data_IF_302205036136
#
_entry.id   IF_302205036136
#
_cell.length_a   1.000
_cell.length_b   1.000
_cell.length_c   1.000
_cell.angle_alpha   90.00
_cell.angle_beta   90.00
_cell.angle_gamma   90.00
#
_symmetry.space_group_name_H-M   'P 1'
#
loop_
_entity.id
_entity.type
_entity.pdbx_description
1 polymer ?
#
# COMPACT_ATOMS: atom_id res chain seq x y z
N UNK A 1 18.67 -13.55 -18.04
CA UNK A 1 17.31 -13.69 -17.92
C UNK A 1 16.69 -12.45 -17.21
N UNK A 2 16.49 -11.15 -18.39
CA UNK A 2 16.15 -10.31 -17.92
C UNK A 2 14.41 -10.21 -17.68
N UNK A 3 13.76 -10.62 -16.06
CA UNK A 3 12.41 -10.05 -16.34
C UNK A 3 12.21 -8.86 -16.77
N UNK A 4 11.47 -8.94 -18.00
CA UNK A 4 10.97 -7.81 -18.39
C UNK A 4 9.97 -7.26 -17.51
N UNK A 5 10.64 -5.69 -16.57
CA UNK A 5 9.98 -5.34 -15.76
C UNK A 5 8.38 -4.68 -16.78
N UNK A 6 6.76 -5.16 -16.24
CA UNK A 6 6.04 -4.64 -16.42
C UNK A 6 5.89 -3.06 -16.04
N UNK A 7 5.51 -2.23 -17.70
CA UNK A 7 5.21 -0.66 -17.50
C UNK A 7 4.42 -0.35 -16.05
N UNK A 8 4.70 0.45 -15.19
CA UNK A 8 4.27 1.06 -14.20
C UNK A 8 3.08 1.62 -15.36
N UNK A 9 1.32 0.60 -14.83
CA UNK A 9 0.40 1.49 -14.81
C UNK A 9 -0.04 2.65 -13.97
N UNK A 10 -0.13 3.93 -14.94
CA UNK A 10 -0.41 5.43 -14.86
C UNK A 10 -1.43 4.92 -13.30
N UNK A 11 -0.74 5.18 -11.91
CA UNK A 11 -1.89 4.98 -10.51
C UNK A 11 -1.40 4.80 -9.62
N UNK A 12 -0.89 5.87 -9.31
CA UNK A 12 0.14 6.42 -8.15
C UNK A 12 -0.58 7.34 -7.43
N UNK A 13 -1.24 7.18 -6.24
CA UNK A 13 -1.74 8.20 -5.21
C UNK A 13 -1.42 9.55 -5.07
N UNK A 14 -2.08 10.52 -5.00
CA UNK A 14 -1.73 11.99 -4.81
C UNK A 14 -1.30 12.08 -3.17
N UNK A 15 -0.21 13.29 -3.26
CA UNK A 15 -0.01 13.65 -1.74
C UNK A 15 -0.91 13.43 -0.72
N UNK A 16 -1.93 14.51 -0.96
CA UNK A 16 -3.08 14.28 -0.32
C UNK A 16 -3.67 12.68 0.33
N UNK A 17 -3.27 11.84 -0.18
CA UNK A 17 -4.08 10.82 -0.41
C UNK A 17 -2.96 9.83 0.44
N UNK A 18 -1.62 9.89 0.11
CA UNK A 18 -0.63 9.32 1.31
C UNK A 18 -0.74 9.86 2.46
N UNK A 19 -1.05 11.23 2.77
CA UNK A 19 -0.84 11.78 3.82
C UNK A 19 -2.18 11.08 4.62
N UNK A 20 -3.53 11.01 3.79
CA UNK A 20 -4.53 10.08 4.73
C UNK A 20 -4.10 8.70 4.68
N UNK A 21 -3.73 8.03 3.77
CA UNK A 21 -3.01 6.65 4.41
C UNK A 21 -2.12 6.32 5.64
N UNK A 22 -1.11 7.36 5.77
CA UNK A 22 0.33 7.44 6.96
C UNK A 22 -1.12 7.94 8.19
N UNK A 23 -1.92 8.58 7.85
CA UNK A 23 -2.96 9.06 9.21
C UNK A 23 -3.48 7.52 9.41
N UNK A 24 -4.02 7.07 8.59
CA UNK A 24 -5.03 5.54 8.71
C UNK A 24 -4.40 4.79 9.55
N UNK A 25 -2.93 4.62 8.93
CA UNK A 25 -2.13 3.67 9.73
C UNK A 25 -1.25 4.07 10.61
N UNK A 26 -1.67 5.31 11.21
CA UNK A 26 -0.76 5.34 12.23
C UNK A 26 0.42 5.81 12.47
N UNK A 27 1.31 6.43 11.35
CA UNK A 27 2.57 6.39 10.90
C UNK A 27 3.28 7.45 11.84
N UNK A 28 3.83 7.50 12.08
CA UNK A 28 4.56 8.68 13.22
C UNK A 28 5.09 9.36 12.25
N UNK A 29 5.23 11.00 12.65
CA UNK A 29 5.47 11.75 11.31
C UNK A 29 6.93 11.91 11.09
N UNK A 30 7.49 11.78 12.10
CA UNK A 30 9.31 11.19 11.51
C UNK A 30 9.67 10.55 10.85
N UNK A 31 8.53 9.54 10.24
CA UNK A 31 9.07 8.16 9.09
C UNK A 31 8.08 8.93 7.73
N UNK A 32 7.36 9.58 7.78
CA UNK A 32 6.64 10.16 6.91
C UNK A 32 7.38 10.84 5.71
N UNK A 33 6.92 10.30 4.66
CA UNK A 33 7.55 10.75 2.80
C UNK A 33 6.90 11.31 2.24
N UNK A 34 7.39 12.81 1.41
CA UNK A 34 6.19 12.99 0.47
C UNK A 34 6.82 11.87 -0.50
N UNK A 35 6.34 12.54 -1.81
CA UNK A 35 7.22 11.18 -3.29
C UNK A 35 8.72 11.94 -3.77
N UNK A 36 8.99 13.62 -3.34
CA UNK A 36 9.74 14.22 -3.55
C UNK A 36 11.16 13.71 -2.55
N UNK A 37 10.23 14.35 -1.24
CA UNK A 37 11.49 13.63 -0.07
C UNK A 37 12.09 12.34 -0.50
N UNK A 38 11.16 11.23 -0.62
CA UNK A 38 11.56 9.39 -0.75
C UNK A 38 12.08 9.44 -2.26
N UNK A 39 12.44 10.48 -2.70
CA UNK A 39 13.04 10.44 -4.21
C UNK A 39 14.62 11.06 -3.64
N UNK A 40 14.73 12.12 -2.80
CA UNK A 40 15.93 12.73 -2.31
C UNK A 40 16.60 11.40 -1.21
N UNK A 41 15.87 10.57 -0.49
CA UNK A 41 16.61 9.97 0.32
C UNK A 41 16.30 8.65 0.77
N UNK A 42 15.40 8.19 0.34
CA UNK A 42 15.00 6.57 0.27
C UNK A 42 15.78 5.75 -0.79
N UNK A 43 15.55 6.77 -2.05
CA UNK A 43 16.28 6.22 -3.30
C UNK A 43 18.40 6.51 -3.39
N UNK A 44 18.72 7.10 -2.31
CA UNK A 44 19.61 7.11 -2.22
C UNK A 44 20.67 6.74 -1.03
N UNK A 45 19.79 6.12 -0.06
CA UNK A 45 20.11 5.64 1.08
C UNK A 45 19.56 4.30 1.42
N UNK A 46 20.25 3.13 1.30
CA UNK A 46 19.55 1.81 1.85
C UNK A 46 18.86 1.63 2.69
N UNK A 47 20.20 2.42 3.95
CA UNK A 47 19.45 2.06 5.60
C UNK A 47 17.99 2.40 5.53
N UNK A 48 17.97 3.99 5.49
CA UNK A 48 17.13 4.71 4.97
C UNK A 48 15.62 4.42 4.52
N UNK A 49 15.70 3.75 3.41
CA UNK A 49 14.75 3.06 2.84
C UNK A 49 14.43 2.04 3.21
N UNK A 50 15.52 0.81 4.31
CA UNK A 50 15.19 -0.29 4.75
C UNK A 50 14.11 0.20 6.23
N UNK A 51 14.39 1.39 7.17
CA UNK A 51 14.08 1.27 8.75
C UNK A 51 12.76 2.06 7.48
N UNK A 52 12.31 2.97 7.07
CA UNK A 52 11.17 3.77 6.31
C UNK A 52 10.53 1.91 5.69
N UNK A 53 10.69 1.21 5.15
CA UNK A 53 9.74 0.01 4.55
C UNK A 53 9.15 -0.18 5.65
N UNK A 54 10.20 -0.98 6.63
CA UNK A 54 9.78 -1.97 8.15
C UNK A 54 8.80 -1.18 8.89
N UNK A 55 9.46 0.23 8.91
CA UNK A 55 7.96 0.82 9.57
C UNK A 55 6.61 0.80 8.75
N UNK A 56 6.72 1.34 7.72
CA UNK A 56 5.21 1.31 7.03
C UNK A 56 4.90 -0.16 6.69
N UNK A 57 5.45 -0.94 7.04
CA UNK A 57 4.67 -2.37 6.95
C UNK A 57 4.26 -2.84 8.10
N UNK A 58 4.56 -2.61 9.25
CA UNK A 58 4.64 -2.66 10.90
C UNK A 58 3.03 -1.92 10.67
N UNK A 59 3.34 -0.48 10.71
CA UNK A 59 1.53 0.26 10.45
C UNK A 59 0.47 -0.16 10.14
N UNK A 60 0.77 -0.79 8.94
CA UNK A 60 -0.19 -1.29 8.12
C UNK A 60 -0.59 -2.04 8.70
N UNK A 61 -0.12 -3.39 8.97
CA UNK A 61 -0.62 -4.50 9.51
C UNK A 61 -1.21 -4.43 10.68
N UNK A 62 -0.57 -3.49 11.70
CA UNK A 62 -0.87 -3.49 13.33
C UNK A 62 -2.54 -2.62 12.73
N UNK A 63 -2.90 -1.48 11.86
CA UNK A 63 -3.93 -1.21 11.61
C UNK A 63 -4.44 -1.32 10.77
N UNK A 64 -4.42 -1.73 9.55
CA UNK A 64 -5.70 -2.87 8.26
C UNK A 64 -6.11 -4.08 8.69
N UNK A 65 -7.02 -3.67 9.77
CA UNK A 65 -7.66 -5.00 9.61
C UNK A 65 -7.78 -6.50 8.51
N UNK A 66 -7.48 -7.96 9.23
CA UNK A 66 -7.50 -8.43 7.68
C UNK A 66 -9.04 -8.97 7.93
N UNK A 67 -9.69 -8.81 6.76
CA UNK A 67 -11.56 -9.55 6.95
C UNK A 67 -11.85 -9.74 5.64
N UNK A 68 -12.82 -10.71 5.54
CA UNK A 68 -13.44 -10.82 4.53
C UNK A 68 -15.37 -10.64 4.41
N UNK A 69 -15.57 -9.69 5.29
CA UNK A 69 -17.27 -9.67 5.63
C UNK A 69 -17.57 -9.48 4.43
N UNK A 70 -16.94 -8.34 3.62
CA UNK A 70 -17.34 -8.10 1.93
C UNK A 70 -18.24 -9.34 1.21
N UNK A 71 -17.36 -10.49 1.40
CA UNK A 71 -17.54 -11.76 0.73
C UNK A 71 -18.54 -12.31 1.05
N UNK A 72 -19.06 -12.26 2.13
CA UNK A 72 -20.18 -12.84 3.65
C UNK A 72 -21.31 -12.48 3.40
N UNK A 73 -20.77 -10.91 3.89
CA UNK A 73 -22.28 -10.53 4.41
C UNK A 73 -22.51 -8.77 3.60
N UNK A 74 -22.09 -8.87 2.26
CA UNK A 74 -22.63 -7.89 1.60
C UNK A 74 -24.14 -8.16 0.71
N UNK A 75 -24.90 -7.27 0.52
CA UNK A 75 -25.64 -7.48 -0.29
C UNK A 75 -25.33 -8.08 -1.81
N UNK A 76 -24.69 -7.61 -2.41
CA UNK A 76 -23.87 -7.68 -4.01
C UNK A 76 -22.20 -8.02 -3.52
N UNK A 77 -22.64 -9.33 -3.32
CA UNK A 77 -20.36 -9.95 -3.06
C UNK A 77 -20.00 -9.82 -4.10
N UNK A 78 -19.14 -8.33 -4.16
CA UNK A 78 -18.13 -8.63 -4.80
C UNK A 78 -17.03 -7.55 -4.40
N UNK A 79 -15.69 -8.10 -4.83
CA UNK A 79 -14.69 -7.60 -4.10
C UNK A 79 -13.73 -7.04 -5.34
N UNK A 80 -13.58 -5.16 -5.40
CA UNK A 80 -12.76 -4.93 -6.14
C UNK A 80 -11.38 -4.70 -5.89
N UNK A 81 -10.16 -5.24 -6.63
CA UNK A 81 -9.31 -5.27 -6.58
C UNK A 81 -8.23 -3.46 -7.47
N UNK A 82 -9.28 -2.62 -7.75
CA UNK A 82 -8.96 -1.78 -8.25
C UNK A 82 -8.33 -0.96 -6.98
N UNK A 83 -7.36 0.11 -7.70
CA UNK A 83 -6.57 0.68 -6.54
C UNK A 83 -7.43 1.82 -5.78
N UNK A 84 -7.88 2.28 -6.96
CA UNK A 84 -8.86 3.19 -5.94
C UNK A 84 -10.21 2.33 -5.02
N UNK A 85 -10.64 1.70 -5.64
CA UNK A 85 -12.18 1.58 -4.67
C UNK A 85 -11.44 0.44 -3.47
N UNK A 86 -10.05 0.05 -3.37
CA UNK A 86 -9.08 -0.43 -2.48
C UNK A 86 -9.00 1.00 -1.68
N UNK A 87 -8.88 2.16 -2.09
CA UNK A 87 -8.27 3.13 -1.14
C UNK A 87 -9.61 3.56 -0.42
N UNK A 88 -10.82 4.08 -1.45
CA UNK A 88 -11.66 4.15 -0.59
C UNK A 88 -12.43 3.31 0.78
N UNK A 89 -11.90 2.00 0.63
CA UNK A 89 -12.14 0.51 1.32
C UNK A 89 -11.22 1.13 3.11
N UNK A 90 -10.29 0.89 2.13
CA UNK A 90 -9.33 0.28 3.32
C UNK A 90 -8.73 1.53 4.20
N UNK A 91 -8.53 2.81 3.67
CA UNK A 91 -8.51 3.66 4.02
C UNK A 91 -9.76 5.19 4.19
N UNK A 92 -10.43 5.65 3.55
CA UNK A 92 -11.60 6.32 3.99
C UNK A 92 -12.75 5.67 4.71
N UNK A 93 -13.17 4.51 4.44
CA UNK A 93 -13.95 3.99 5.14
C UNK A 93 -13.59 3.26 6.47
N UNK A 94 -12.83 3.14 6.28
CA UNK A 94 -11.74 3.02 7.99
C UNK A 94 -12.11 0.91 7.62
N UNK A 95 -12.53 -0.11 7.17
CA UNK A 95 -12.55 -0.85 6.62
C UNK A 95 -11.33 -1.95 6.11
N UNK A 96 -11.54 -3.05 6.54
CA UNK A 96 -10.02 -3.91 6.35
C UNK A 96 -10.48 -4.92 4.80
N UNK A 97 -8.86 -5.59 4.71
CA UNK A 97 -9.53 -6.43 3.28
C UNK A 97 -8.76 -7.98 3.46
N UNK A 98 -8.73 -8.56 2.58
CA UNK A 98 -7.74 -9.81 2.31
C UNK A 98 -7.12 -9.58 1.90
N UNK A 99 -5.83 -10.68 1.51
CA UNK A 99 -4.57 -10.67 1.27
C UNK A 99 -4.72 -9.61 -0.49
N UNK A 100 -5.45 -10.15 -1.10
CA UNK A 100 -5.38 -9.07 -2.79
C UNK A 100 -5.65 -7.65 -1.88
N UNK A 101 -6.24 -7.01 -1.47
CA UNK A 101 -6.65 -5.39 -1.17
C UNK A 101 -5.76 -4.99 -0.36
N UNK A 102 -4.78 -5.46 1.10
CA UNK A 102 -3.77 -5.04 1.81
C UNK A 102 -2.94 -4.97 0.66
N UNK A 103 -2.09 -5.80 0.07
CA UNK A 103 -1.04 -6.09 -0.91
C UNK A 103 -1.44 -5.29 -1.62
N UNK A 104 -2.46 -4.79 -2.87
CA UNK A 104 -2.43 -3.84 -3.39
C UNK A 104 -2.55 -2.21 -3.60
N UNK A 105 -3.26 -1.76 -1.86
CA UNK A 105 -2.51 -0.92 -1.25
C UNK A 105 -1.58 -0.54 -1.29
N UNK A 106 -0.60 -1.41 -0.48
CA UNK A 106 0.88 -1.41 -0.32
C UNK A 106 1.44 -1.23 -1.15
N UNK A 107 0.82 -1.61 -2.54
CA UNK A 107 2.11 -1.88 -3.95
C UNK A 107 1.74 -0.57 -4.43
N UNK A 108 0.85 -0.27 -4.37
CA UNK A 108 0.81 1.55 -5.03
C UNK A 108 0.56 2.33 -4.24
N UNK A 109 0.99 2.42 -2.58
CA UNK A 109 1.86 3.76 -1.96
C UNK A 109 3.62 3.24 -2.43
N UNK A 110 4.04 1.92 -2.28
CA UNK A 110 5.50 2.09 -2.65
C UNK A 110 5.43 2.29 -4.17
N UNK A 111 4.76 2.03 -4.95
CA UNK A 111 5.02 2.72 -6.22
C UNK A 111 4.81 4.29 -6.33
N UNK A 112 3.96 4.97 -5.80
CA UNK A 112 3.69 6.38 -4.82
C UNK A 112 5.26 6.90 -4.91
N UNK A 113 5.74 6.19 -3.86
CA UNK A 113 7.36 6.75 -3.17
C UNK A 113 8.17 6.50 -3.98
N UNK A 114 8.11 6.01 -5.50
CA UNK A 114 8.80 5.59 -6.22
C UNK A 114 10.02 4.28 -6.28
N UNK A 115 9.07 3.42 -4.92
CA UNK A 115 9.96 1.98 -4.98
C UNK A 115 9.61 1.22 -6.42
N UNK A 116 10.79 0.25 -6.65
CA UNK A 116 10.76 -0.60 -7.75
C UNK A 116 10.04 -1.78 -6.70
N UNK A 117 8.69 -2.28 -7.40
CA UNK A 117 7.55 -3.36 -6.70
C UNK A 117 7.41 -3.86 -7.81
N UNK A 118 7.54 -4.93 -7.67
CA UNK A 118 6.55 -6.26 -8.72
C UNK A 118 6.09 -6.99 -7.68
N UNK A 119 4.59 -7.53 -7.86
CA UNK A 119 3.59 -8.01 -7.47
C UNK A 119 3.96 -9.66 -7.47
N UNK A 120 3.65 -10.64 -6.77
CA UNK A 120 4.13 -12.18 -6.87
C UNK A 120 2.68 -12.86 -6.17
N UNK A 121 2.15 -13.92 -6.50
CA UNK A 121 1.38 -15.12 -6.12
C UNK A 121 2.26 -16.23 -5.05
N UNK A 122 1.24 -16.31 -3.83
CA UNK A 122 2.27 -17.31 -2.90
C UNK A 122 0.57 -18.49 -3.06
N UNK A 123 1.35 -19.56 -2.34
CA UNK A 123 0.63 -21.02 -1.71
C UNK A 123 0.86 -20.83 -0.30
N UNK A 124 -0.50 -20.82 -0.31
CA UNK A 124 -0.66 -21.15 1.71
C UNK A 124 -0.93 -22.12 1.88
N UNK A 125 0.27 -23.03 2.12
CA UNK A 125 0.39 -24.73 3.15
C UNK A 125 -0.26 -24.65 3.96
#
# INVERSE_FOLDING_TARGET
>A
MTIAQPKPSTGGFTAVQLDAYYTRINLPSQHRHTPETAAKTLHTNSTAALTFLSALQLHQICAIPFENLSLHYSRNPSISTSPTDVYHKLVERKRGGYCMENTTLLYHILLTLGFTVYATGGRVL
#
